data_IF_136376775555
#
_entry.id   IF_136376775555
#
_cell.length_a   1.000
_cell.length_b   1.000
_cell.length_c   1.000
_cell.angle_alpha   90.00
_cell.angle_beta   90.00
_cell.angle_gamma   90.00
#
_symmetry.space_group_name_H-M   'P 1'
#
loop_
_entity.id
_entity.type
_entity.pdbx_description
1 polymer ?
#
# COMPACT_ATOMS: atom_id res chain seq x y z
N UNK A 1 -5.48 2.89 -4.04
CA UNK A 1 -5.63 3.25 -2.70
C UNK A 1 -6.16 4.22 -2.55
N UNK A 2 -7.53 4.32 -2.19
CA UNK A 2 -8.14 5.51 -1.67
C UNK A 2 -8.95 6.24 -0.79
N UNK A 3 -8.86 7.09 0.56
CA UNK A 3 -8.39 6.96 1.76
C UNK A 3 -9.45 8.64 1.62
N UNK A 4 -10.63 8.70 3.05
CA UNK A 4 -11.00 9.99 3.53
C UNK A 4 -10.58 10.74 3.93
N UNK A 5 -10.87 11.87 3.96
CA UNK A 5 -10.46 13.26 5.10
C UNK A 5 -9.78 12.55 6.22
N UNK A 6 -8.86 13.47 7.00
CA UNK A 6 -8.41 13.06 8.42
C UNK A 6 -9.59 13.60 9.22
N UNK A 7 -9.64 12.94 9.49
CA UNK A 7 -10.68 13.07 11.46
C UNK A 7 -10.07 14.23 12.24
N UNK A 8 -9.49 13.70 12.40
CA UNK A 8 -8.80 14.91 13.81
C UNK A 8 -7.80 15.95 13.19
N UNK A 9 -7.38 15.89 11.58
CA UNK A 9 -7.08 17.52 10.86
C UNK A 9 -7.50 17.98 9.90
N UNK A 10 -8.39 18.70 10.40
CA UNK A 10 -9.25 19.57 8.87
C UNK A 10 -8.31 19.65 8.18
N UNK A 11 -7.37 20.34 8.12
CA UNK A 11 -6.08 20.87 7.35
C UNK A 11 -5.57 19.65 6.29
N UNK A 12 -5.99 18.57 6.35
CA UNK A 12 -5.59 17.29 5.64
C UNK A 12 -6.62 16.60 4.77
N UNK A 13 -6.68 17.16 3.48
CA UNK A 13 -7.98 16.60 2.57
C UNK A 13 -7.65 15.21 2.41
N UNK A 14 -8.87 14.65 2.03
CA UNK A 14 -8.97 13.02 1.17
C UNK A 14 -7.84 13.10 0.18
N UNK A 15 -7.06 11.80 0.27
CA UNK A 15 -5.75 11.65 -0.36
C UNK A 15 -5.66 10.10 -1.70
N UNK A 16 -5.55 10.34 -2.61
CA UNK A 16 -4.87 8.91 -3.56
C UNK A 16 -4.12 8.62 -3.62
N UNK A 17 -3.99 7.28 -3.54
CA UNK A 17 -2.25 6.78 -3.74
C UNK A 17 -1.94 5.52 -4.69
N UNK A 18 -1.05 5.51 -5.07
CA UNK A 18 -0.50 4.16 -6.09
C UNK A 18 0.49 3.06 -5.39
N UNK A 19 0.75 2.01 -5.14
CA UNK A 19 1.57 1.03 -4.68
C UNK A 19 2.17 0.29 -5.72
N UNK A 20 3.39 -0.16 -5.63
CA UNK A 20 3.91 -1.45 -6.15
C UNK A 20 3.57 -2.46 -5.92
N UNK A 21 2.84 -3.41 -6.56
CA UNK A 21 2.54 -4.84 -5.56
C UNK A 21 3.70 -5.76 -6.33
N UNK A 22 3.88 -6.26 -5.33
CA UNK A 22 5.17 -7.93 -5.04
C UNK A 22 3.55 -8.96 -4.85
N UNK A 23 3.86 -10.03 -6.01
CA UNK A 23 2.93 -11.39 -5.49
C UNK A 23 4.06 -12.52 -5.37
N UNK A 24 3.89 -13.10 -4.05
CA UNK A 24 5.04 -14.07 -4.38
C UNK A 24 4.23 -15.43 -3.76
N UNK A 25 3.53 -16.00 -4.68
CA UNK A 25 2.81 -17.10 -3.92
C UNK A 25 1.06 -16.86 -3.86
N UNK A 26 0.67 -17.16 -2.37
CA UNK A 26 0.09 -16.43 -1.32
C UNK A 26 0.70 -15.24 -1.05
N UNK A 27 1.74 -14.98 -0.88
CA UNK A 27 1.73 -13.71 -0.20
C UNK A 27 2.29 -12.20 -1.14
N UNK A 28 1.21 -11.38 -0.24
CA UNK A 28 1.53 -10.30 -1.32
C UNK A 28 2.04 -8.65 -0.36
N UNK A 29 2.86 -8.63 -1.56
CA UNK A 29 3.35 -7.15 -0.39
C UNK A 29 3.08 -5.95 -1.49
N UNK A 30 2.58 -4.95 -1.10
CA UNK A 30 2.32 -3.30 -1.60
C UNK A 30 3.46 -2.70 -0.46
N UNK A 31 4.11 -1.59 -1.51
CA UNK A 31 5.41 -1.17 -0.91
C UNK A 31 5.22 0.46 -2.27
N UNK A 32 5.43 1.79 -1.19
CA UNK A 32 5.48 3.13 -1.59
C UNK A 32 6.60 3.57 -1.36
N UNK A 33 7.32 3.85 -1.71
CA UNK A 33 7.98 5.19 -1.15
C UNK A 33 8.40 6.43 -2.38
N UNK A 34 8.50 7.43 -1.77
CA UNK A 34 8.83 8.84 -2.59
C UNK A 34 9.42 10.07 -1.61
N UNK A 35 9.07 11.12 -2.01
CA UNK A 35 10.04 12.11 -1.16
C UNK A 35 9.80 12.50 0.08
N UNK A 36 8.58 12.13 0.46
CA UNK A 36 7.67 12.85 1.35
C UNK A 36 7.56 11.76 2.38
N UNK A 37 7.12 10.47 2.21
CA UNK A 37 6.88 8.95 3.01
C UNK A 37 7.51 7.89 2.28
N UNK A 38 7.05 6.82 3.15
CA UNK A 38 7.21 5.42 3.06
C UNK A 38 6.60 4.60 3.51
N UNK A 39 5.77 3.75 2.62
CA UNK A 39 4.67 2.85 3.30
C UNK A 39 4.93 1.68 2.50
N UNK A 40 4.85 0.35 3.59
CA UNK A 40 4.81 -0.79 3.73
C UNK A 40 3.39 -1.60 3.63
N UNK A 41 2.58 -2.76 2.73
CA UNK A 41 1.32 -2.79 3.49
C UNK A 41 1.92 -4.76 3.13
N UNK A 42 1.60 -5.71 3.59
CA UNK A 42 1.98 -7.65 3.40
C UNK A 42 0.80 -7.63 3.90
N UNK A 43 0.36 -8.93 3.19
CA UNK A 43 -0.55 -9.97 3.89
C UNK A 43 -0.79 -11.37 3.00
N UNK A 44 -1.21 -12.10 3.09
CA UNK A 44 -1.50 -13.57 2.50
C UNK A 44 -3.20 -13.22 1.76
N UNK A 45 -3.00 -14.55 0.65
CA UNK A 45 -3.93 -14.88 0.10
C UNK A 45 -4.68 -15.70 0.44
N UNK A 46 -6.30 -15.69 0.42
CA UNK A 46 -6.51 -17.13 0.98
C UNK A 46 -7.83 -17.14 0.20
N UNK A 47 -8.51 -18.15 -0.08
CA UNK A 47 -9.58 -18.70 -0.91
C UNK A 47 -10.78 -18.15 -0.95
N UNK A 48 -10.88 -17.60 0.26
CA UNK A 48 -12.29 -16.13 0.41
C UNK A 48 -11.98 -14.65 0.04
N UNK A 49 -10.80 -14.51 0.50
CA UNK A 49 -9.83 -12.79 0.20
C UNK A 49 -8.37 -12.92 0.65
N UNK A 50 -8.64 -11.61 0.74
CA UNK A 50 -7.27 -10.94 1.52
C UNK A 50 -7.20 -9.81 2.96
N UNK A 51 -6.23 -10.60 3.29
CA UNK A 51 -5.93 -9.27 4.80
C UNK A 51 -4.63 -8.75 4.69
N UNK A 52 -4.45 -7.62 4.33
CA UNK A 52 -3.31 -6.45 4.21
C UNK A 52 -2.97 -5.53 5.31
N UNK A 53 -2.35 -6.17 6.21
CA UNK A 53 -1.52 -5.12 7.30
C UNK A 53 -0.34 -4.56 7.23
N UNK A 54 -0.18 -3.29 7.50
CA UNK A 54 1.06 -2.52 7.15
C UNK A 54 0.96 -1.21 8.15
N UNK A 55 2.45 -0.87 7.52
CA UNK A 55 2.78 0.75 8.44
C UNK A 55 3.51 1.50 7.02
N UNK A 56 3.18 2.99 8.27
CA UNK A 56 3.59 4.20 6.49
C UNK A 56 4.41 4.82 8.07
N UNK A 57 5.26 5.84 7.51
CA UNK A 57 5.88 6.80 7.98
C UNK A 57 6.41 8.15 6.75
N UNK A 58 6.65 9.08 7.62
CA UNK A 58 7.05 10.48 6.77
C UNK A 58 8.79 10.38 7.02
N UNK A 59 9.39 10.71 5.83
CA UNK A 59 11.14 10.88 5.96
C UNK A 59 11.49 11.53 6.46
N UNK A 60 11.17 12.46 6.83
CA UNK A 60 11.65 13.62 7.52
C UNK A 60 11.11 13.90 9.13
N UNK A 61 10.37 12.83 9.20
CA UNK A 61 9.66 12.58 10.62
C UNK A 61 9.39 10.85 10.55
N UNK A 62 10.12 10.52 11.04
CA UNK A 62 10.35 9.13 11.35
C UNK A 62 9.26 8.79 12.29
N UNK A 63 9.04 9.66 13.50
CA UNK A 63 8.20 9.05 14.63
C UNK A 63 6.64 9.66 14.22
N UNK A 64 6.47 10.47 12.94
CA UNK A 64 5.03 10.44 12.49
C UNK A 64 4.36 9.34 11.18
N UNK A 65 4.57 7.97 12.35
CA UNK A 65 3.93 6.84 11.92
C UNK A 65 2.59 6.50 11.77
N UNK A 66 1.71 5.64 11.02
CA UNK A 66 0.40 5.21 11.09
C UNK A 66 0.65 3.49 10.72
N UNK A 67 -0.65 2.95 11.16
CA UNK A 67 -0.63 1.52 10.10
C UNK A 67 -1.83 1.72 9.54
N UNK A 68 -1.98 -0.07 8.76
CA UNK A 68 -3.01 0.28 7.64
C UNK A 68 -3.66 -1.17 8.69
N UNK A 69 -5.03 -1.56 8.30
CA UNK A 69 -5.57 -2.77 8.37
C UNK A 69 -6.61 -2.93 7.46
N UNK A 70 -6.81 -3.94 6.41
CA UNK A 70 -7.75 -4.05 5.04
C UNK A 70 -8.28 -5.46 5.54
N UNK A 71 -9.00 -5.33 4.94
CA UNK A 71 -9.58 -6.90 4.71
C UNK A 71 -10.75 -7.03 3.72
N UNK A 72 -10.57 -8.13 2.72
CA UNK A 72 -11.30 -7.92 1.54
C UNK A 72 -11.41 -9.14 0.53
N UNK A 73 -12.46 -9.12 -0.57
CA UNK A 73 -12.26 -10.37 -1.20
C UNK A 73 -12.21 -10.04 -2.71
N UNK A 74 -11.42 -10.98 -3.45
CA UNK A 74 -11.71 -11.33 -4.90
C UNK A 74 -12.95 -11.10 -5.62
N UNK A 75 -13.22 -10.10 -6.44
CA UNK A 75 -14.65 -10.10 -7.15
C UNK A 75 -14.11 -10.67 -8.91
N UNK A 76 -15.18 -10.94 -9.66
CA UNK A 76 -15.19 -11.42 -11.01
C UNK A 76 -14.81 -12.57 -11.07
N UNK A 77 -13.52 -12.99 -11.86
CA UNK A 77 -12.97 -14.32 -11.91
C UNK A 77 -11.41 -14.09 -11.21
N UNK A 78 -11.41 -13.65 -10.05
CA UNK A 78 -10.31 -13.20 -9.18
C UNK A 78 -8.99 -12.13 -9.90
N UNK A 79 -9.86 -11.53 -10.95
CA UNK A 79 -8.80 -10.79 -11.19
C UNK A 79 -8.37 -9.05 -10.52
N UNK A 80 -9.75 -8.93 -9.30
CA UNK A 80 -9.96 -7.68 -9.14
C UNK A 80 -10.54 -7.87 -7.89
N UNK A 81 -8.84 -7.20 -7.10
CA UNK A 81 -9.29 -7.36 -5.23
C UNK A 81 -9.66 -6.45 -4.74
N UNK A 82 -11.01 -6.08 -4.14
CA UNK A 82 -11.35 -4.88 -3.46
C UNK A 82 -11.40 -5.01 -1.30
N UNK A 83 -10.82 -3.80 -1.41
CA UNK A 83 -10.65 -3.92 0.41
C UNK A 83 -10.99 -2.55 0.84
N UNK A 84 -11.72 -2.87 1.94
CA UNK A 84 -12.25 -2.01 3.51
C UNK A 84 -11.14 -2.11 4.45
N UNK A 85 -10.82 -0.54 5.05
CA UNK A 85 -10.03 -0.82 5.76
C UNK A 85 -9.87 0.63 6.95
N UNK A 86 -8.84 0.64 7.32
CA UNK A 86 -8.43 2.25 7.85
C UNK A 86 -7.02 2.21 8.30
N UNK A 87 -6.67 3.63 8.24
CA UNK A 87 -5.28 4.50 8.35
C UNK A 87 -5.99 4.32 10.07
N UNK A 88 -4.92 4.30 10.25
CA UNK A 88 -4.88 4.24 12.55
C UNK A 88 -3.44 4.78 12.46
N UNK A 89 -3.45 5.57 13.47
CA UNK A 89 -2.72 6.18 14.68
C UNK A 89 -1.64 4.91 15.23
N UNK A 90 -0.34 4.72 15.59
CA UNK A 90 0.15 4.69 16.60
C UNK A 90 -0.24 4.30 17.61
N UNK A 91 -1.51 4.75 17.94
CA UNK A 91 -2.62 4.95 19.45
C UNK A 91 -3.76 3.48 19.07
N UNK A 92 -3.80 3.11 17.45
CA UNK A 92 -4.28 2.44 17.13
C UNK A 92 -5.98 3.33 16.89
N UNK A 93 -5.81 4.36 16.51
CA UNK A 93 -7.14 5.26 16.41
C UNK A 93 -7.47 5.37 15.05
N UNK A 94 -8.29 5.10 14.52
CA UNK A 94 -8.97 5.46 13.08
C UNK A 94 -8.54 6.74 12.57
N UNK A 95 -7.81 7.41 11.84
CA UNK A 95 -7.76 8.86 11.54
C UNK A 95 -8.47 9.29 9.70
N UNK A 96 -8.44 7.62 9.15
CA UNK A 96 -9.41 7.70 7.83
C UNK A 96 -9.53 6.45 7.67
N UNK A 97 -11.18 6.52 6.92
CA UNK A 97 -11.82 5.16 6.02
C UNK A 97 -10.75 5.06 4.72
N UNK A 98 -10.06 3.59 4.32
CA UNK A 98 -9.70 3.91 2.96
C UNK A 98 -10.53 2.65 2.16
N UNK A 99 -10.00 2.93 0.57
CA UNK A 99 -10.19 1.47 0.11
C UNK A 99 -8.98 1.18 -0.57
N UNK A 100 -8.74 -0.31 -0.77
CA UNK A 100 -7.78 -0.49 -1.64
C UNK A 100 -8.63 -1.36 -2.80
N UNK A 101 -8.19 -1.28 -4.09
CA UNK A 101 -8.64 -1.68 -5.38
C UNK A 101 -7.02 -2.14 -5.59
N UNK A 102 -6.96 -3.25 -6.06
CA UNK A 102 -5.74 -4.20 -6.78
C UNK A 102 -6.21 -4.64 -7.90
N UNK A 103 -5.54 -4.92 -9.28
CA UNK A 103 -6.07 -5.27 -10.20
C UNK A 103 -5.31 -5.40 -10.97
N UNK A 104 -5.09 -7.00 -10.97
CA UNK A 104 -4.28 -7.99 -11.89
C UNK A 104 -3.98 -7.40 -13.71
N UNK A 105 -3.05 -6.91 -13.93
CA UNK A 105 -3.18 -6.47 -15.29
C UNK A 105 -2.20 -7.15 -16.04
N UNK A 106 -2.31 -7.98 -17.40
CA UNK A 106 -1.12 -8.74 -18.09
C UNK A 106 -0.32 -7.44 -18.79
N UNK A 107 0.20 -6.48 -17.90
CA UNK A 107 0.99 -5.02 -18.31
C UNK A 107 2.00 -5.43 -17.25
N UNK A 108 3.05 -5.83 -17.91
CA UNK A 108 3.79 -5.59 -17.20
C UNK A 108 4.58 -4.53 -16.22
N UNK A 109 4.82 -4.52 -15.24
CA UNK A 109 5.03 -3.62 -14.33
C UNK A 109 6.25 -3.06 -14.69
N UNK A 110 6.63 -1.20 -15.20
CA UNK A 110 7.39 -0.56 -15.19
C UNK A 110 8.78 -1.10 -14.58
N UNK A 111 9.52 -1.57 -15.61
CA UNK A 111 11.45 -2.38 -14.96
C UNK A 111 11.56 -1.20 -14.24
N UNK A 112 12.21 -1.03 -12.76
CA UNK A 112 12.70 -0.02 -12.13
C UNK A 112 14.43 -0.46 -13.31
N UNK A 113 14.60 1.03 -14.09
CA UNK A 113 16.30 0.88 -14.21
C UNK A 113 17.01 0.56 -13.06
N UNK A 114 17.43 0.28 -12.43
CA UNK A 114 18.69 -0.22 -11.68
C UNK A 114 19.50 0.89 -12.45
N UNK A 115 19.43 2.03 -12.19
CA UNK A 115 20.47 3.37 -12.10
C UNK A 115 21.77 2.92 -11.93
N UNK A 116 22.65 2.53 -13.02
CA UNK A 116 23.98 1.78 -13.52
C UNK A 116 24.82 2.06 -12.18
N UNK A 117 26.08 1.52 -11.95
CA UNK A 117 27.43 1.23 -11.94
C UNK A 117 28.25 0.21 -12.75
N UNK A 118 28.35 0.63 -13.71
CA UNK A 118 29.07 0.03 -14.63
C UNK A 118 30.67 -0.07 -13.99
N UNK A 119 31.15 -1.44 -14.29
CA UNK A 119 32.69 -2.11 -13.57
C UNK A 119 33.06 -2.26 -15.22
N UNK A 120 34.02 -0.95 -15.52
CA UNK A 120 34.52 -1.50 -16.90
C UNK A 120 35.45 -2.68 -16.65
N UNK A 121 35.76 -3.85 -17.52
CA UNK A 121 36.84 -4.99 -17.44
C UNK A 121 38.06 -4.04 -17.71
N UNK A 122 39.01 -4.15 -16.99
CA UNK A 122 40.71 -4.39 -17.59
C UNK A 122 41.80 -4.59 -16.55
#
# INVERSE_FOLDING_TARGET
>A
MACDANRFRTDKPAYQTKFIAEVNGNQVTLHRKNAVVEEVLSGTIAADGMVLNGMGYRLQQRNVSWQFKFSGTFTGNAKIYTAKGDMLTNASRSVRSCTVIMIDTDVEAPVKDDDGEGRPDK
#
